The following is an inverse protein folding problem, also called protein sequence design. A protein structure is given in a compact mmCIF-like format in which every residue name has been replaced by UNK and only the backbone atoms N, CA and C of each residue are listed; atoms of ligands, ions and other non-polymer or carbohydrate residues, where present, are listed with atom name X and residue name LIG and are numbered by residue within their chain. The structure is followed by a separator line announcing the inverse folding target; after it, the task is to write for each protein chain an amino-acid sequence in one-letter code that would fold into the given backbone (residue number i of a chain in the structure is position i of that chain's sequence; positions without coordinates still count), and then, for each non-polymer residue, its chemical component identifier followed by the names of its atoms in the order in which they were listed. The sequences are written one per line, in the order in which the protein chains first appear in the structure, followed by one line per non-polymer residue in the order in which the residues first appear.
data_IF_161973563517
#
_entry.id   IF_161973563517
#
_cell.length_a   1.000
_cell.length_b   1.000
_cell.length_c   1.000
_cell.angle_alpha   90.00
_cell.angle_beta   90.00
_cell.angle_gamma   90.00
#
_symmetry.space_group_name_H-M   'P 1'
#
loop_
_entity.id
_entity.type
_entity.pdbx_description
1 polymer ?
#
# COMPACT_ATOMS: atom_id res chain seq x y z
N UNK A 1 -16.84 -11.85 -18.37
CA UNK A 1 -15.63 -10.90 -19.03
C UNK A 1 -15.78 -10.33 -18.09
N UNK A 2 -14.45 -10.52 -17.05
CA UNK A 2 -14.14 -9.12 -16.06
C UNK A 2 -13.56 -8.01 -17.04
N UNK A 3 -13.89 -6.92 -16.82
CA UNK A 3 -13.85 -5.72 -17.18
C UNK A 3 -12.50 -4.90 -16.08
N UNK A 4 -11.68 -4.02 -16.75
CA UNK A 4 -10.68 -4.02 -15.84
C UNK A 4 -11.13 -3.19 -14.77
N UNK A 5 -12.25 -2.08 -15.47
CA UNK A 5 -12.71 -0.94 -14.46
C UNK A 5 -13.57 -1.61 -13.19
N UNK A 6 -14.25 -2.78 -13.60
CA UNK A 6 -15.11 -3.25 -12.58
C UNK A 6 -14.25 -3.82 -11.87
N UNK A 7 -13.31 -4.45 -11.85
CA UNK A 7 -11.85 -5.20 -10.98
C UNK A 7 -11.61 -4.14 -10.41
N UNK A 8 -10.98 -2.79 -10.27
CA UNK A 8 -10.32 -1.93 -9.82
C UNK A 8 -11.96 -1.22 -9.12
N UNK A 9 -13.05 -1.74 -9.52
CA UNK A 9 -14.37 -1.18 -8.33
C UNK A 9 -14.60 -2.43 -7.31
N UNK A 10 -14.48 -3.53 -7.53
CA UNK A 10 -15.09 -4.74 -6.83
C UNK A 10 -13.40 -4.61 -5.81
N UNK A 11 -12.09 -4.60 -5.85
CA UNK A 11 -11.08 -4.45 -5.03
C UNK A 11 -10.92 -2.98 -4.55
N UNK A 12 -11.63 -1.95 -4.25
CA UNK A 12 -11.86 -0.45 -3.64
C UNK A 12 -13.11 -1.05 -2.66
N UNK A 13 -14.00 -2.03 -3.32
CA UNK A 13 -15.07 -2.43 -2.39
C UNK A 13 -15.15 -3.29 -1.16
N UNK A 14 -14.00 -4.26 -1.84
CA UNK A 14 -13.75 -5.34 -1.08
C UNK A 14 -12.68 -4.57 0.52
N UNK A 15 -12.09 -3.57 0.26
CA UNK A 15 -11.09 -2.52 0.92
C UNK A 15 -11.99 -2.20 2.22
N UNK A 16 -13.15 -1.53 1.03
CA UNK A 16 -13.76 -0.87 2.24
C UNK A 16 -14.80 -1.79 3.02
N UNK A 17 -15.18 -2.78 2.52
CA UNK A 17 -15.77 -3.56 3.53
C UNK A 17 -15.25 -4.23 5.07
N UNK A 18 -14.08 -4.21 4.23
CA UNK A 18 -13.02 -4.78 5.63
C UNK A 18 -12.53 -4.00 6.51
N UNK A 19 -12.34 -2.94 5.98
CA UNK A 19 -12.07 -1.78 7.24
C UNK A 19 -13.33 -1.35 8.15
N UNK A 20 -14.29 -1.36 7.52
CA UNK A 20 -16.14 -1.36 7.77
C UNK A 20 -16.02 -2.80 8.93
N UNK A 21 -15.93 -3.84 8.95
CA UNK A 21 -16.35 -4.81 9.63
C UNK A 21 -15.04 -4.65 11.01
N UNK A 22 -13.41 -4.16 10.94
CA UNK A 22 -12.66 -4.49 11.69
C UNK A 22 -13.00 -3.06 12.42
N UNK A 23 -13.48 -2.01 12.28
CA UNK A 23 -13.84 -1.06 12.74
C UNK A 23 -15.13 -1.18 14.12
N UNK A 24 -16.32 -1.70 13.10
CA UNK A 24 -17.01 -2.37 14.04
C UNK A 24 -17.02 -3.53 15.26
N UNK A 25 -16.05 -4.17 14.72
CA UNK A 25 -15.46 -5.31 15.83
C UNK A 25 -14.76 -4.74 17.09
N UNK A 26 -14.06 -3.93 16.79
CA UNK A 26 -13.54 -2.70 17.82
C UNK A 26 -14.36 -2.03 18.89
N UNK A 27 -15.32 -1.15 18.05
CA UNK A 27 -16.06 -0.06 18.47
C UNK A 27 -16.79 -1.05 19.28
N UNK A 28 -17.27 -2.44 18.81
CA UNK A 28 -18.26 -3.33 20.04
C UNK A 28 -17.71 -3.26 20.90
N UNK A 29 -15.86 -3.43 21.49
CA UNK A 29 -15.62 -3.92 22.97
C UNK A 29 -15.20 -2.59 23.52
N UNK A 30 -15.61 -1.63 22.62
CA UNK A 30 -15.44 0.05 23.63
C UNK A 30 -13.66 0.09 23.05
N UNK A 31 -12.91 -0.26 21.84
CA UNK A 31 -11.35 -0.06 22.32
C UNK A 31 -11.19 1.11 20.76
N UNK A 32 -10.95 2.06 21.12
CA UNK A 32 -10.84 3.51 20.00
C UNK A 32 -9.92 2.87 19.16
N UNK A 33 -10.19 2.79 18.06
CA UNK A 33 -9.30 1.94 16.77
C UNK A 33 -8.63 3.35 15.66
N UNK A 34 -7.82 3.43 15.12
CA UNK A 34 -7.97 4.59 13.85
C UNK A 34 -8.02 3.66 12.51
N UNK A 35 -8.72 4.10 11.87
CA UNK A 35 -9.22 3.71 10.30
C UNK A 35 -7.84 3.48 9.93
N UNK A 36 -7.61 4.29 9.93
CA UNK A 36 -5.31 4.27 8.92
C UNK A 36 -4.96 2.82 9.52
N UNK A 37 -5.15 2.33 10.45
CA UNK A 37 -4.62 0.96 10.69
C UNK A 37 -5.23 -0.56 10.12
N UNK A 38 -6.74 -0.18 10.05
CA UNK A 38 -7.68 -0.77 9.32
C UNK A 38 -7.06 -1.01 7.69
N UNK A 39 -7.26 0.27 7.36
CA UNK A 39 -6.81 0.37 6.08
C UNK A 39 -5.42 -0.43 5.56
N UNK A 40 -4.35 -0.07 6.69
CA UNK A 40 -3.01 -0.30 5.88
C UNK A 40 -3.18 -2.25 5.95
N UNK A 41 -3.53 -2.85 6.86
CA UNK A 41 -4.42 -4.36 7.17
C UNK A 41 -4.68 -4.88 5.82
N UNK A 42 -6.04 -3.90 5.35
CA UNK A 42 -6.75 -4.41 4.31
C UNK A 42 -6.24 -4.41 3.30
N UNK A 43 -4.81 -3.51 3.15
CA UNK A 43 -4.16 -3.22 2.16
C UNK A 43 -2.91 -4.47 1.61
N UNK A 44 -2.69 -5.02 2.95
CA UNK A 44 -1.31 -6.39 3.14
C UNK A 44 -2.64 -7.66 2.21
N UNK A 45 -3.99 -7.72 3.01
CA UNK A 45 -4.67 -8.90 2.56
C UNK A 45 -5.05 -8.71 0.80
N UNK A 46 -4.88 -7.61 0.52
CA UNK A 46 -5.40 -7.52 -1.16
C UNK A 46 -3.97 -6.94 -1.59
N UNK A 47 -2.98 -7.34 -1.73
CA UNK A 47 -1.43 -7.35 -2.28
C UNK A 47 -1.09 -7.96 -3.36
N UNK A 48 -2.15 -9.10 -3.63
CA UNK A 48 -1.99 -10.41 -5.08
C UNK A 48 -2.96 -9.94 -5.85
N UNK A 49 -2.95 -10.41 -7.23
CA UNK A 49 -3.73 -10.75 -8.11
C UNK A 49 -3.50 -12.12 -8.93
N UNK A 50 -4.63 -12.46 -9.52
CA UNK A 50 -4.50 -13.91 -9.94
C UNK A 50 -4.82 -13.83 -11.54
N UNK A 51 -3.49 -14.52 -12.25
CA UNK A 51 -3.60 -14.39 -13.60
C UNK A 51 -5.25 -15.16 -14.07
N UNK A 52 -6.40 -15.25 -14.88
CA UNK A 52 -7.51 -16.00 -14.65
C UNK A 52 -7.06 -16.04 -16.85
N UNK A 53 -6.44 -15.63 -17.25
CA UNK A 53 -6.11 -15.47 -18.67
C UNK A 53 -5.08 -14.83 -19.11
N UNK A 54 -3.63 -15.89 -19.43
CA UNK A 54 -2.68 -15.20 -20.14
C UNK A 54 -2.99 -14.02 -20.90
N UNK A 55 -3.11 -13.93 -22.22
CA UNK A 55 -3.26 -13.37 -23.25
C UNK A 55 -2.27 -13.50 -23.77
N UNK A 56 -1.11 -12.61 -24.42
CA UNK A 56 -0.37 -12.51 -25.13
C UNK A 56 1.01 -12.67 -23.88
N UNK A 57 0.94 -12.38 -22.64
CA UNK A 57 1.95 -12.84 -21.60
C UNK A 57 2.18 -14.30 -21.60
N UNK A 58 4.04 -14.15 -20.92
CA UNK A 58 3.96 -15.92 -20.76
C UNK A 58 3.90 -15.69 -19.19
N UNK A 59 3.00 -15.61 -18.83
CA UNK A 59 2.81 -15.88 -17.82
C UNK A 59 1.44 -17.07 -18.05
N UNK A 60 1.87 -18.12 -16.72
CA UNK A 60 0.73 -19.45 -16.67
C UNK A 60 -0.33 -18.71 -15.85
N UNK A 61 -1.42 -19.63 -16.50
CA UNK A 61 -2.86 -19.14 -15.95
C UNK A 61 -2.91 -19.44 -14.04
N UNK A 62 -3.53 -19.26 -13.20
CA UNK A 62 -3.57 -19.52 -11.79
C UNK A 62 -2.38 -18.81 -11.33
N UNK A 63 -1.19 -18.51 -12.18
CA UNK A 63 0.37 -17.53 -11.20
C UNK A 63 -0.66 -16.59 -10.43
N UNK A 64 0.25 -16.20 -9.06
CA UNK A 64 -0.41 -15.08 -8.20
C UNK A 64 0.96 -14.49 -8.40
N UNK A 65 0.85 -13.21 -8.88
CA UNK A 65 1.58 -12.03 -8.82
C UNK A 65 0.97 -11.00 -7.85
N UNK A 66 2.18 -10.11 -7.58
CA UNK A 66 1.71 -8.47 -6.79
C UNK A 66 0.90 -8.13 -7.60
N UNK A 67 0.14 -6.97 -6.87
CA UNK A 67 -0.31 -5.96 -8.04
C UNK A 67 -0.23 -5.24 -8.73
N UNK A 68 0.92 -4.40 -8.28
CA UNK A 68 2.42 -3.73 -9.03
C UNK A 68 2.69 -4.67 -10.03
N UNK A 69 3.01 -5.71 -10.28
CA UNK A 69 3.52 -6.18 -11.27
C UNK A 69 2.64 -6.70 -11.99
N UNK A 70 1.66 -7.17 -11.92
CA UNK A 70 0.47 -7.15 -12.63
C UNK A 70 0.23 -6.06 -13.44
N UNK A 71 -0.46 -4.28 -12.66
CA UNK A 71 -0.06 -3.47 -13.67
C UNK A 71 0.34 -3.01 -14.44
N UNK A 72 2.21 -3.17 -14.03
CA UNK A 72 2.75 -3.27 -14.75
C UNK A 72 2.76 -3.73 -16.41
N UNK A 73 2.94 -5.25 -16.06
CA UNK A 73 2.58 -6.00 -17.29
C UNK A 73 1.43 -5.83 -18.14
N UNK A 74 -0.26 -5.23 -17.45
CA UNK A 74 -0.98 -4.59 -18.45
C UNK A 74 -0.58 -3.48 -18.99
N UNK A 75 -0.14 -2.76 -18.63
CA UNK A 75 0.25 -1.45 -19.34
C UNK A 75 1.53 -1.58 -20.12
N UNK A 76 2.66 -2.98 -20.25
CA UNK A 76 3.93 -3.08 -21.27
C UNK A 76 3.02 -3.77 -22.88
N UNK A 77 1.91 -4.55 -21.97
CA UNK A 77 1.01 -5.35 -23.15
C UNK A 77 0.39 -4.65 -24.11
N UNK A 78 -0.15 -3.38 -23.23
CA UNK A 78 -1.16 -2.41 -24.11
C UNK A 78 -0.30 -1.75 -24.82
N UNK A 79 1.08 -1.02 -24.66
CA UNK A 79 2.13 -0.29 -25.23
C UNK A 79 2.16 -0.90 -26.34
N UNK A 80 2.62 -2.25 -26.54
CA UNK A 80 3.02 -3.31 -27.70
C UNK A 80 1.77 -3.20 -28.87
N UNK A 81 0.65 -3.54 -28.02
CA UNK A 81 -1.04 -3.62 -28.75
C UNK A 81 -0.89 -4.88 -29.09
N UNK A 82 -0.71 -5.75 -27.76
CA UNK A 82 -1.41 -7.02 -27.41
C UNK A 82 -2.23 -7.31 -26.86
N UNK A 83 -2.79 -8.78 -27.13
CA UNK A 83 -3.79 -9.16 -25.89
C UNK A 83 -3.80 -9.26 -24.46
N UNK A 84 -4.58 -7.85 -24.06
CA UNK A 84 -4.37 -8.03 -22.66
C UNK A 84 -4.28 -9.43 -21.37
N UNK A 85 -3.63 -9.67 -20.78
CA UNK A 85 -3.77 -10.56 -19.85
C UNK A 85 -5.29 -10.12 -18.75
N UNK A 86 -6.11 -11.05 -18.36
CA UNK A 86 -7.04 -11.25 -17.27
C UNK A 86 -6.64 -11.53 -16.17
N UNK A 87 -6.01 -10.32 -15.16
CA UNK A 87 -6.01 -10.49 -14.33
C UNK A 87 -6.71 -9.98 -12.92
N UNK A 88 -7.24 -10.79 -12.03
CA UNK A 88 -7.81 -10.69 -10.81
C UNK A 88 -7.34 -10.63 -9.69
N UNK A 89 -7.85 -9.18 -8.73
CA UNK A 89 -7.36 -9.55 -7.72
C UNK A 89 -7.95 -10.58 -6.50
N UNK A 90 -6.59 -11.48 -5.95
CA UNK A 90 -7.40 -12.34 -4.92
C UNK A 90 -6.98 -11.61 -3.18
N UNK A 91 -8.04 -11.83 -2.68
CA UNK A 91 -8.14 -11.75 -0.93
C UNK A 91 -7.17 -12.83 -0.40
N UNK A 92 -6.04 -12.60 0.21
CA UNK A 92 -5.29 -13.25 0.52
C UNK A 92 -5.27 -13.60 2.34
N UNK A 93 -5.15 -14.09 2.99
CA UNK A 93 -4.90 -14.45 4.51
C UNK A 93 -3.77 -14.06 5.13
N UNK A 94 -3.23 -13.23 6.26
CA UNK A 94 -2.16 -12.92 6.73
C UNK A 94 -0.98 -14.09 6.77
N UNK A 95 -1.41 -15.14 7.33
CA UNK A 95 -0.24 -16.33 6.87
C UNK A 95 0.22 -16.81 5.58
N UNK A 96 -0.86 -16.46 4.67
CA UNK A 96 -0.04 -16.86 3.46
C UNK A 96 0.53 -15.88 2.64
N UNK A 97 -0.08 -14.41 3.12
CA UNK A 97 0.60 -13.73 2.69
C UNK A 97 2.45 -13.35 3.39
N UNK A 98 2.45 -14.08 4.44
CA UNK A 98 3.51 -13.91 5.51
C UNK A 98 4.81 -14.88 4.62
N UNK A 99 4.34 -16.09 4.27
CA UNK A 99 4.62 -17.09 3.92
C UNK A 99 5.14 -16.90 2.59
N UNK A 100 4.56 -16.07 1.54
CA UNK A 100 4.68 -15.70 0.34
C UNK A 100 5.31 -14.40 0.15
N UNK A 101 5.81 -13.76 0.93
CA UNK A 101 6.57 -12.73 0.76
C UNK A 101 8.28 -12.86 0.00
N UNK A 102 8.82 -11.67 -0.77
CA UNK A 102 9.76 -11.69 -1.60
C UNK A 102 10.82 -12.24 -1.00
N UNK A 103 10.93 -12.15 0.37
CA UNK A 103 12.52 -11.90 0.53
C UNK A 103 12.14 -13.66 1.62
N UNK A 104 13.01 -14.88 1.00
CA UNK A 104 13.00 -15.94 1.81
C UNK A 104 13.33 -15.96 2.83
N UNK A 105 14.22 -15.34 3.22
CA UNK A 105 14.99 -15.22 4.75
C UNK A 105 13.71 -14.79 5.61
N UNK A 106 13.00 -13.96 5.52
CA UNK A 106 11.19 -12.89 5.84
C UNK A 106 10.77 -14.37 6.03
N UNK A 107 10.54 -14.99 5.15
CA UNK A 107 9.24 -16.45 4.87
C UNK A 107 9.62 -16.94 5.83
N UNK A 108 10.81 -17.57 5.83
CA UNK A 108 11.25 -18.71 6.92
C UNK A 108 11.43 -18.37 8.31
N UNK A 109 11.38 -16.87 8.54
CA UNK A 109 11.60 -16.82 9.69
C UNK A 109 10.12 -16.57 10.53
N UNK A 110 9.27 -16.39 9.44
CA UNK A 110 7.50 -16.90 10.20
C UNK A 110 7.18 -18.02 10.75
N UNK A 111 7.36 -19.27 9.54
CA UNK A 111 6.80 -20.26 9.62
C UNK A 111 6.82 -21.50 8.32
N UNK A 112 7.13 -22.47 8.29
CA UNK A 112 7.78 -23.54 7.76
C UNK A 112 9.21 -23.60 7.11
N UNK A 113 10.01 -23.20 8.03
CA UNK A 113 10.98 -23.09 7.55
C UNK A 113 11.90 -23.90 6.61
N UNK A 114 12.01 -25.29 6.67
CA UNK A 114 12.63 -26.04 6.43
C UNK A 114 11.52 -26.46 4.22
N UNK A 115 10.48 -26.24 4.18
CA UNK A 115 10.16 -26.12 3.16
C UNK A 115 10.33 -24.96 2.49
N UNK A 116 10.52 -23.66 2.82
CA UNK A 116 10.98 -22.46 2.31
C UNK A 116 12.14 -22.71 1.68
N UNK A 117 13.40 -22.90 2.76
CA UNK A 117 14.47 -23.32 2.61
C UNK A 117 14.84 -23.83 1.36
N UNK A 118 14.62 -24.85 1.30
CA UNK A 118 14.24 -25.93 0.12
C UNK A 118 13.78 -25.28 -1.11
N UNK A 119 12.82 -24.57 -1.28
CA UNK A 119 12.26 -24.24 -2.59
C UNK A 119 13.26 -23.15 -2.92
N UNK A 120 13.35 -22.48 -1.95
CA UNK A 120 14.63 -21.25 -2.49
C UNK A 120 16.01 -21.78 -3.15
N UNK A 121 16.17 -22.69 -2.55
CA UNK A 121 17.33 -23.48 -2.62
C UNK A 121 17.38 -23.89 -4.50
N UNK A 122 16.04 -24.81 -4.25
CA UNK A 122 15.71 -25.29 -5.88
C UNK A 122 15.70 -24.27 -7.03
N UNK A 123 15.18 -22.69 -6.30
CA UNK A 123 14.88 -22.45 -7.12
C UNK A 123 16.20 -20.90 -7.34
N UNK A 124 16.59 -20.85 -6.61
CA UNK A 124 18.29 -20.46 -6.57
C UNK A 124 17.98 -18.86 -6.45
N UNK A 125 17.07 -18.63 -5.78
CA UNK A 125 16.64 -17.50 -4.83
C UNK A 125 17.63 -16.51 -4.53
N UNK A 126 17.55 -15.17 -4.38
CA UNK A 126 18.34 -14.58 -4.05
C UNK A 126 17.80 -13.70 -2.89
N UNK A 127 18.18 -13.23 -1.83
CA UNK A 127 17.42 -11.90 -1.31
C UNK A 127 18.39 -10.75 -1.18
N UNK A 128 17.55 -9.38 -1.33
CA UNK A 128 18.43 -8.32 -1.33
C UNK A 128 18.54 -7.58 -0.03
N UNK A 129 18.20 -7.82 0.80
CA UNK A 129 17.81 -7.41 2.26
C UNK A 129 17.01 -6.01 2.03
N UNK A 130 15.61 -5.83 1.72
CA UNK A 130 15.12 -4.81 0.88
C UNK A 130 14.09 -4.48 2.57
N UNK A 131 13.79 -5.08 3.29
CA UNK A 131 12.94 -5.49 4.53
C UNK A 131 13.64 -4.79 6.06
N UNK A 132 12.62 -5.10 6.99
CA UNK A 132 13.55 -5.07 8.15
C UNK A 132 13.79 -6.24 8.96
N UNK A 133 12.96 -7.13 8.67
CA UNK A 133 12.83 -8.48 9.11
C UNK A 133 14.19 -9.49 8.52
N UNK A 134 14.67 -9.32 7.73
CA UNK A 134 15.50 -9.51 6.93
C UNK A 134 16.73 -8.67 7.44
N UNK A 135 17.18 -7.61 7.79
CA UNK A 135 18.11 -6.35 8.44
C UNK A 135 18.63 -7.12 10.06
N UNK A 136 17.49 -7.25 10.44
CA UNK A 136 16.45 -7.39 12.02
C UNK A 136 17.85 -9.10 12.08
N UNK A 137 17.52 -10.25 11.24
CA UNK A 137 18.24 -11.26 11.30
C UNK A 137 19.98 -10.93 11.33
N UNK A 138 20.10 -10.43 10.17
CA UNK A 138 21.25 -9.96 10.14
C UNK A 138 21.88 -9.33 10.53
N UNK A 139 21.50 -8.60 12.24
CA UNK A 139 21.99 -7.52 12.83
C UNK A 139 22.80 -6.25 11.92
N UNK A 140 22.33 -6.00 10.66
CA UNK A 140 22.37 -4.65 10.01
C UNK A 140 21.31 -3.95 10.28
N UNK A 141 22.11 -2.14 9.91
CA UNK A 141 21.01 -1.12 10.35
C UNK A 141 19.60 -1.49 9.50
N UNK A 142 18.60 -1.01 10.12
CA UNK A 142 17.26 -1.08 9.65
C UNK A 142 17.40 -0.09 8.48
N UNK A 143 16.45 -0.58 7.45
CA UNK A 143 15.84 0.59 6.73
C UNK A 143 14.94 1.73 6.87
N UNK A 144 14.58 2.07 8.29
CA UNK A 144 13.80 2.90 8.91
C UNK A 144 14.00 3.86 9.63
N UNK A 145 14.13 5.02 9.30
CA UNK A 145 14.44 6.21 10.66
C UNK A 145 15.75 6.44 9.98
N UNK A 146 16.27 6.58 11.26
CA UNK A 146 17.53 6.58 10.82
C UNK A 146 19.14 5.84 10.03
N UNK A 147 18.51 5.07 9.46
CA UNK A 147 19.04 4.10 9.29
C UNK A 147 19.03 3.56 7.66
N UNK A 148 17.63 4.83 7.18
CA UNK A 148 16.93 4.79 5.66
C UNK A 148 18.29 5.77 5.43
N UNK A 149 19.18 5.45 4.53
CA UNK A 149 19.50 6.44 3.48
C UNK A 149 19.10 5.93 1.94
N UNK A 150 18.23 6.91 0.91
CA UNK A 150 17.60 7.14 0.00
C UNK A 150 18.21 6.76 -1.29
N UNK A 151 19.67 7.26 -1.21
CA UNK A 151 20.34 7.03 -2.12
C UNK A 151 20.97 5.09 -2.57
N UNK A 152 21.65 4.36 -0.76
CA UNK A 152 21.32 2.86 -1.36
C UNK A 152 19.95 2.04 -0.94
N UNK A 153 18.75 2.92 -0.95
CA UNK A 153 18.19 2.27 -0.97
C UNK A 153 17.31 2.20 -2.57
N UNK A 154 17.52 3.12 -3.09
CA UNK A 154 17.20 3.39 -4.64
C UNK A 154 18.10 2.70 -5.21
N UNK A 155 19.66 2.08 -4.84
CA UNK A 155 20.29 1.48 -6.04
C UNK A 155 19.97 0.01 -5.25
N UNK A 156 19.61 -0.69 -4.62
CA UNK A 156 19.02 -1.64 -4.29
C UNK A 156 17.70 -2.50 -4.76
N UNK A 157 17.05 -1.14 -5.07
CA UNK A 157 15.91 -1.08 -5.63
C UNK A 157 16.20 -1.90 -7.40
N UNK A 158 17.49 -0.88 -7.51
CA UNK A 158 17.48 -1.15 -8.95
C UNK A 158 18.29 -2.27 -9.50
N UNK A 159 19.32 -2.53 -8.21
CA UNK A 159 19.68 -4.34 -8.63
C UNK A 159 18.64 -5.45 -8.62
N UNK A 160 17.38 -5.11 -7.52
CA UNK A 160 16.69 -6.64 -7.16
C UNK A 160 15.79 -6.62 -9.01
N UNK A 161 16.02 -5.93 -9.98
CA UNK A 161 15.14 -5.74 -11.39
C UNK A 161 13.89 -5.48 -10.51
N UNK A 162 13.55 -5.46 -9.19
CA UNK A 162 11.88 -5.29 -8.92
C UNK A 162 11.25 -4.21 -8.81
N UNK A 163 11.16 -3.24 -9.67
CA UNK A 163 11.10 -2.11 -10.10
C UNK A 163 9.81 -1.38 -9.08
N UNK A 164 9.31 -2.26 -8.71
CA UNK A 164 7.91 -1.04 -8.30
C UNK A 164 7.41 -1.35 -6.77
N UNK A 165 8.68 -1.16 -5.87
CA UNK A 165 8.25 -0.95 -4.45
C UNK A 165 7.60 0.45 -4.33
N UNK A 166 7.80 1.56 -5.60
CA UNK A 166 7.33 3.07 -6.07
C UNK A 166 5.78 3.06 -5.39
N UNK A 167 5.26 1.88 -5.18
CA UNK A 167 3.65 2.41 -5.12
C UNK A 167 3.46 2.18 -3.96
N UNK A 168 4.36 2.42 -2.56
CA UNK A 168 4.19 2.02 -1.41
C UNK A 168 3.45 3.81 -1.20
N UNK A 169 3.83 4.86 -1.95
CA UNK A 169 2.70 6.45 -1.60
C UNK A 169 1.75 6.54 -2.39
N UNK A 170 1.67 6.38 -3.73
CA UNK A 170 1.47 7.00 -4.92
C UNK A 170 -0.28 6.85 -4.76
N UNK A 171 -0.60 5.89 -4.44
CA UNK A 171 -1.75 5.44 -4.88
C UNK A 171 -2.41 5.03 -3.74
N UNK A 172 -3.63 5.27 -3.33
CA UNK A 172 -4.42 4.17 -1.79
C UNK A 172 -4.11 5.34 -0.73
N UNK A 173 -4.39 6.41 -0.64
CA UNK A 173 -4.99 7.44 0.22
C UNK A 173 -6.23 6.95 -0.06
N UNK A 174 -7.32 6.18 0.83
CA UNK A 174 -8.73 6.09 0.35
C UNK A 174 -9.31 7.92 -0.11
N UNK A 175 -10.21 8.41 -0.72
CA UNK A 175 -10.64 9.24 -1.00
C UNK A 175 -11.54 10.08 0.45
N UNK A 176 -12.01 9.04 1.06
CA UNK A 176 -12.85 9.36 2.26
C UNK A 176 -11.75 10.02 3.45
N UNK A 177 -10.18 10.02 3.03
CA UNK A 177 -9.41 10.08 4.20
C UNK A 177 -8.98 11.91 3.13
N UNK A 178 -8.59 12.02 2.19
CA UNK A 178 -8.84 13.32 1.55
C UNK A 178 -10.21 14.07 1.57
N UNK A 179 -11.41 13.69 1.74
CA UNK A 179 -12.53 14.40 2.44
C UNK A 179 -12.33 15.22 3.80
N UNK A 180 -11.97 14.35 4.90
CA UNK A 180 -12.17 14.72 5.79
C UNK A 180 -10.62 15.84 6.02
N UNK A 181 -9.63 15.64 5.50
CA UNK A 181 -9.02 16.64 5.56
C UNK A 181 -9.33 17.68 4.76
N UNK A 182 -9.78 18.06 3.14
CA UNK A 182 -10.30 19.38 2.74
C UNK A 182 -11.46 19.57 3.47
N UNK A 183 -11.82 18.70 4.42
CA UNK A 183 -13.02 19.34 5.45
C UNK A 183 -12.76 19.94 6.34
N UNK A 184 -11.62 19.54 7.18
CA UNK A 184 -11.07 20.11 8.27
C UNK A 184 -10.14 21.51 7.72
N UNK A 185 -9.32 21.32 6.75
CA UNK A 185 -8.47 22.18 6.23
C UNK A 185 -9.18 23.53 5.75
N UNK A 186 -10.32 23.30 5.16
CA UNK A 186 -11.14 24.86 4.53
C UNK A 186 -12.34 25.30 5.87
N UNK A 187 -12.18 24.53 6.83
CA UNK A 187 -12.89 24.39 8.47
C UNK A 187 -11.87 25.69 8.72
N UNK A 188 -10.52 25.17 8.69
CA UNK A 188 -9.44 26.04 9.62
C UNK A 188 -9.40 27.35 8.86
N UNK A 189 -8.85 27.42 7.27
CA UNK A 189 -8.75 28.49 6.46
C UNK A 189 -9.88 30.29 6.77
N UNK A 190 -11.11 29.25 6.66
CA UNK A 190 -12.23 29.82 7.22
C UNK A 190 -12.37 30.54 8.54
N UNK A 191 -11.97 30.03 9.41
CA UNK A 191 -11.59 30.38 11.24
C UNK A 191 -10.72 31.16 11.10
N UNK A 192 -9.75 31.06 10.36
CA UNK A 192 -8.73 32.11 10.03
C UNK A 192 -8.76 33.26 9.45
N UNK A 193 -9.38 33.10 8.46
CA UNK A 193 -9.87 34.54 7.58
C UNK A 193 -11.42 35.43 8.59
N UNK A 194 -12.05 34.44 9.62
CA UNK A 194 -12.84 35.12 10.28
C UNK A 194 -11.67 35.99 11.80
N UNK A 195 -10.84 34.92 11.59
CA UNK A 195 -10.29 35.18 13.32
C UNK A 195 -9.17 36.81 12.70
N UNK A 196 -9.30 37.17 11.43
CA UNK A 196 -8.22 38.31 11.09
C UNK A 196 -9.01 39.59 10.89
N UNK A 197 -10.17 39.11 10.19
CA UNK A 197 -11.32 39.97 10.16
C UNK A 197 -11.87 40.25 11.55
N UNK A 198 -11.87 39.77 12.14
CA UNK A 198 -12.18 40.12 13.59
C UNK A 198 -11.39 41.23 15.05
N UNK A 199 -10.14 40.40 14.40
CA UNK A 199 -8.70 41.39 14.56
C UNK A 199 -8.60 42.95 13.74
N UNK A 200 -8.98 43.00 12.66
CA UNK A 200 -8.85 44.24 12.07
C UNK A 200 -10.30 44.71 12.61
N UNK A 201 -11.23 44.26 12.50
CA UNK A 201 -12.39 45.53 13.33
C UNK A 201 -12.41 45.77 14.23
N UNK A 202 -11.51 44.98 15.44
CA UNK A 202 -11.13 45.07 16.36
C UNK A 202 -10.10 46.81 16.73
N UNK A 203 -9.17 46.96 15.88
CA UNK A 203 -8.15 47.62 15.62
C UNK A 203 -8.51 48.90 15.05
N UNK A 204 -9.46 48.91 14.01
CA UNK A 204 -10.30 49.78 13.50
C UNK A 204 -11.43 50.45 14.79
N UNK A 205 -12.27 49.47 15.14
CA UNK A 205 -12.94 50.49 16.79
C UNK A 205 -12.18 51.57 17.50
N UNK A 206 -10.90 50.76 17.77
CA UNK A 206 -9.86 51.19 18.90
C UNK A 206 -8.95 52.17 18.47
N UNK A 207 -9.29 52.75 17.15
CA UNK A 207 -8.30 54.17 16.26
C UNK A 207 -9.95 55.25 16.15
N UNK A 208 -11.15 54.24 16.34
CA UNK A 208 -11.56 55.64 16.36
C UNK A 208 -12.63 56.29 17.39
N UNK A 209 -12.21 55.39 18.39
CA UNK A 209 -12.07 55.71 19.75
C UNK A 209 -11.40 56.98 20.28
N UNK A 210 -9.85 57.44 19.92
CA UNK A 210 -8.85 58.09 19.79
C UNK A 210 -8.60 59.52 19.31
N UNK A 211 -9.79 59.91 18.38
CA UNK A 211 -9.96 60.66 17.87
C UNK A 211 -11.36 61.91 18.47
#
# INVERSE_FOLDING_TARGET
NCKPKACKKALLWTRETLTDAIMVAYTKQGVSFDERHAEVLSRQLTRKVCVCKSGDTMLAPGTLLELGKGEAIEEAVKLSGGILPLIQPVLSGLTRIGLSSNSFLAAASFQETASVLLNSAIEGRVDWLLNIKENVLLARLLPLGAGFDPIIFKEKLRNSKEQDYRTFDKIFISPKFNSTRIIKENKWKNLRKLKTRILHKRLNMKNDDIT
#
